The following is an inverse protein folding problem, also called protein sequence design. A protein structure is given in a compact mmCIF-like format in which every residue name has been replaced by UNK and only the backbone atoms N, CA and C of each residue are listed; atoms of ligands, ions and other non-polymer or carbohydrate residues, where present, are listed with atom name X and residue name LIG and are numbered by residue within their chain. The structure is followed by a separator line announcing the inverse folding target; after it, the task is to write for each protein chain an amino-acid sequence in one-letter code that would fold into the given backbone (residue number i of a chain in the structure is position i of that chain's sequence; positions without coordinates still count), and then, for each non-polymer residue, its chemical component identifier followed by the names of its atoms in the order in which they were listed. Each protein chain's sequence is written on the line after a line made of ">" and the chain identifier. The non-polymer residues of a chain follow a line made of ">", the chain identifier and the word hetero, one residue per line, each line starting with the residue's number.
data_IF_951780789796
#
_entry.id   IF_951780789796
#
_cell.length_a   1.000
_cell.length_b   1.000
_cell.length_c   1.000
_cell.angle_alpha   90.00
_cell.angle_beta   90.00
_cell.angle_gamma   90.00
#
_symmetry.space_group_name_H-M   'P 1'
#
loop_
_entity.id
_entity.type
_entity.pdbx_description
1 polymer ?
#
# COMPACT_ATOMS: atom_id res chain seq x y z
N UNK A 1 -10.78 -59.13 -4.30
CA UNK A 1 -10.18 -57.91 -4.63
C UNK A 1 -10.40 -56.87 -4.12
N UNK A 2 -10.01 -56.67 -2.87
CA UNK A 2 -10.12 -55.17 -2.25
C UNK A 2 -9.18 -54.23 -2.88
N UNK A 3 -9.56 -53.10 -3.05
CA UNK A 3 -8.71 -51.98 -3.29
C UNK A 3 -9.04 -50.64 -1.70
N UNK A 4 -7.65 -50.83 -1.23
CA UNK A 4 -7.55 -50.11 -0.23
C UNK A 4 -6.95 -48.88 -0.81
N UNK A 5 -8.09 -47.96 -0.88
CA UNK A 5 -7.61 -46.23 -1.24
C UNK A 5 -6.86 -45.45 -0.28
N UNK A 6 -5.52 -45.20 -0.21
CA UNK A 6 -5.00 -44.40 0.72
C UNK A 6 -5.29 -42.72 0.41
N UNK A 7 -6.29 -42.70 1.50
CA UNK A 7 -6.36 -40.94 1.11
C UNK A 7 -5.22 -40.91 2.22
N UNK A 8 -4.43 -39.89 1.45
CA UNK A 8 -3.28 -38.81 1.95
C UNK A 8 -4.18 -37.96 2.55
N UNK A 9 -4.84 -37.43 3.50
CA UNK A 9 -5.18 -36.35 3.82
C UNK A 9 -4.01 -34.92 4.34
N UNK A 10 -3.27 -34.68 3.25
CA UNK A 10 -2.96 -33.29 3.61
C UNK A 10 -3.21 -32.38 4.12
N UNK A 11 -3.27 -32.32 5.73
CA UNK A 11 -3.38 -31.84 6.55
C UNK A 11 -2.11 -30.54 6.53
N UNK A 12 -2.83 -29.49 5.46
CA UNK A 12 -2.52 -28.33 4.89
C UNK A 12 -3.10 -27.44 6.36
N UNK A 13 -2.51 -27.22 7.17
CA UNK A 13 -2.91 -26.56 8.42
C UNK A 13 -3.18 -25.13 7.29
N UNK A 14 -3.97 -24.30 7.77
CA UNK A 14 -4.09 -22.79 7.09
C UNK A 14 -3.25 -22.18 8.01
N UNK A 15 -1.73 -21.86 7.38
CA UNK A 15 -0.72 -21.08 7.61
C UNK A 15 -1.59 -19.65 7.56
N UNK A 16 -2.29 -19.44 9.10
CA UNK A 16 -2.99 -18.37 9.23
C UNK A 16 -1.48 -17.24 9.62
N UNK A 17 -0.95 -16.92 8.26
CA UNK A 17 -0.20 -15.93 8.45
C UNK A 17 -0.68 -14.47 8.96
N UNK A 18 0.12 -13.90 10.24
CA UNK A 18 -0.47 -13.13 10.97
C UNK A 18 -1.29 -12.15 9.28
N UNK A 19 -2.13 -11.32 10.13
CA UNK A 19 -2.73 -9.95 8.67
C UNK A 19 -1.79 -9.38 9.24
N UNK A 20 -1.32 -8.46 7.43
CA UNK A 20 -0.31 -7.47 7.87
C UNK A 20 -1.19 -6.46 9.04
N UNK A 21 0.22 -5.71 9.87
CA UNK A 21 -0.82 -4.54 10.17
C UNK A 21 -0.09 -2.97 10.58
N UNK A 22 1.36 -3.22 9.25
CA UNK A 22 2.36 -2.24 9.51
C UNK A 22 2.57 -2.18 7.82
N UNK A 23 3.12 -1.23 7.64
CA UNK A 23 3.87 -0.86 6.26
C UNK A 23 5.18 -1.67 5.58
N UNK A 24 6.11 -2.06 6.54
CA UNK A 24 6.67 -2.89 5.78
C UNK A 24 6.56 -4.37 5.95
N UNK A 25 5.03 -4.80 6.94
CA UNK A 25 4.21 -6.00 6.41
C UNK A 25 4.06 -5.87 4.94
N UNK A 26 3.20 -4.97 4.81
CA UNK A 26 2.57 -4.95 3.38
C UNK A 26 3.92 -5.10 2.10
N UNK A 27 5.01 -4.15 2.55
CA UNK A 27 6.11 -4.22 1.29
C UNK A 27 6.67 -5.26 1.16
N UNK A 28 6.83 -6.17 2.49
CA UNK A 28 7.83 -7.24 2.28
C UNK A 28 6.54 -8.38 1.60
N UNK A 29 5.36 -8.33 1.71
CA UNK A 29 4.16 -9.02 0.78
C UNK A 29 4.23 -8.48 -0.65
N UNK A 30 4.61 -7.26 -1.25
CA UNK A 30 5.09 -7.12 -2.19
C UNK A 30 6.01 -7.34 -2.85
N UNK A 31 5.84 -8.03 -3.90
CA UNK A 31 7.00 -8.38 -5.12
C UNK A 31 7.97 -7.32 -5.47
N UNK A 32 8.86 -6.62 -4.63
CA UNK A 32 9.12 -5.45 -4.78
C UNK A 32 10.39 -5.46 -5.67
N UNK A 33 11.26 -6.84 -5.05
CA UNK A 33 12.58 -7.00 -6.37
C UNK A 33 12.12 -6.89 -7.66
N UNK A 34 11.15 -7.55 -7.88
CA UNK A 34 10.03 -8.17 -9.38
C UNK A 34 10.02 -6.22 -9.93
N UNK A 35 9.57 -5.14 -9.04
CA UNK A 35 9.21 -4.27 -9.44
C UNK A 35 9.79 -3.18 -9.87
N UNK A 36 10.98 -3.01 -8.69
CA UNK A 36 12.13 -2.16 -8.43
C UNK A 36 13.52 -2.98 -9.20
N UNK A 37 13.04 -3.79 -9.39
CA UNK A 37 14.40 -4.37 -10.17
C UNK A 37 15.81 -4.69 -9.71
N UNK A 38 15.69 -4.93 -8.19
CA UNK A 38 17.23 -5.36 -8.00
C UNK A 38 16.67 -5.74 -6.47
N UNK A 39 17.23 -6.40 -5.57
CA UNK A 39 16.65 -6.11 -4.17
C UNK A 39 17.00 -5.57 -3.06
N UNK A 40 15.56 -4.99 -2.49
CA UNK A 40 15.55 -4.53 -1.34
C UNK A 40 15.95 -4.23 -0.08
N UNK A 41 16.35 -3.51 0.73
CA UNK A 41 16.13 -3.29 1.95
C UNK A 41 15.20 -2.78 2.88
N UNK A 42 14.32 -3.31 3.67
CA UNK A 42 13.03 -2.60 4.12
C UNK A 42 13.55 -2.26 5.53
N UNK A 43 13.57 -0.55 5.43
CA UNK A 43 13.87 0.19 6.75
C UNK A 43 12.26 0.36 7.71
N UNK A 44 11.91 -0.09 8.92
CA UNK A 44 10.70 0.53 9.35
C UNK A 44 10.99 2.11 10.11
N UNK A 45 9.69 2.49 9.49
CA UNK A 45 9.91 4.44 9.93
C UNK A 45 9.31 4.76 11.12
N UNK A 46 8.48 5.62 11.57
CA UNK A 46 7.56 5.69 12.47
C UNK A 46 6.56 5.03 12.86
N UNK A 47 5.86 4.31 13.39
CA UNK A 47 4.38 4.12 14.06
C UNK A 47 3.73 4.55 15.16
N UNK A 48 2.41 4.94 14.89
CA UNK A 48 1.86 5.18 15.96
C UNK A 48 0.65 4.37 16.07
N UNK A 49 -0.05 3.95 17.21
CA UNK A 49 -1.11 3.13 16.88
C UNK A 49 -2.30 3.87 18.17
N UNK A 50 -3.26 4.13 17.52
CA UNK A 50 -4.55 4.76 19.78
C UNK A 50 -5.58 4.10 18.88
N UNK A 51 -6.71 4.57 19.42
CA UNK A 51 -8.06 3.99 19.63
C UNK A 51 -8.74 3.98 18.04
N UNK A 52 -8.52 5.09 17.21
CA UNK A 52 -8.94 5.58 16.09
C UNK A 52 -8.08 5.52 15.38
N UNK A 53 -6.62 5.24 14.82
CA UNK A 53 -6.12 5.16 14.39
C UNK A 53 -4.69 4.52 14.69
N UNK A 54 -4.29 3.88 13.17
CA UNK A 54 -2.75 3.04 13.10
C UNK A 54 -2.64 4.03 11.85
N UNK A 55 -1.25 4.44 11.80
CA UNK A 55 -0.12 4.67 11.00
C UNK A 55 0.99 4.37 10.85
N UNK A 56 1.61 4.05 9.94
CA UNK A 56 2.61 3.40 10.07
C UNK A 56 3.42 4.03 8.71
N UNK A 57 4.97 3.92 8.89
CA UNK A 57 5.66 4.17 7.51
C UNK A 57 6.81 3.08 7.30
N UNK A 58 7.15 2.81 6.14
CA UNK A 58 8.21 1.75 5.84
C UNK A 58 9.15 2.22 4.27
N UNK A 59 10.15 2.58 4.33
CA UNK A 59 10.96 2.80 2.95
C UNK A 59 11.75 1.56 2.81
N UNK A 60 11.26 0.84 1.46
CA UNK A 60 12.29 -0.12 0.86
C UNK A 60 13.50 0.45 -0.39
N UNK A 61 14.57 0.30 0.03
CA UNK A 61 15.70 1.04 -0.68
C UNK A 61 16.66 -0.22 -1.68
N UNK A 62 16.88 0.33 -2.95
CA UNK A 62 17.99 -0.75 -3.55
C UNK A 62 19.07 -0.22 -3.32
N UNK A 63 20.42 -1.02 -3.83
CA UNK A 63 21.90 -0.76 -3.74
C UNK A 63 22.18 0.45 -4.39
N UNK A 64 21.58 0.53 -5.54
CA UNK A 64 21.64 1.71 -6.32
C UNK A 64 21.06 3.04 -5.97
N UNK A 65 20.51 3.00 -4.58
CA UNK A 65 19.82 3.85 -3.75
C UNK A 65 18.49 4.39 -4.05
N UNK A 66 17.47 3.73 -5.46
CA UNK A 66 16.66 3.81 -5.77
C UNK A 66 15.74 3.81 -3.97
N UNK A 67 14.77 4.31 -3.98
CA UNK A 67 13.69 4.50 -2.84
C UNK A 67 12.23 4.96 -2.85
N UNK A 68 11.57 3.69 -2.06
CA UNK A 68 10.01 3.68 -2.37
C UNK A 68 10.05 4.05 -0.69
N UNK A 69 8.97 4.76 -0.14
CA UNK A 69 8.28 4.72 0.96
C UNK A 69 6.80 4.62 1.20
N UNK A 70 6.52 3.81 1.65
CA UNK A 70 4.93 3.62 2.03
C UNK A 70 4.47 3.83 3.39
N UNK A 71 3.66 4.88 3.50
CA UNK A 71 3.25 5.01 4.42
C UNK A 71 1.45 4.67 4.46
N UNK A 72 1.19 3.78 5.49
CA UNK A 72 0.14 3.03 5.86
C UNK A 72 -0.62 3.71 6.70
N UNK A 73 -2.00 3.92 6.51
CA UNK A 73 -2.89 4.66 7.53
C UNK A 73 -4.39 3.50 7.86
N UNK A 74 -4.53 3.09 8.55
CA UNK A 74 -5.42 2.27 9.17
C UNK A 74 -6.68 3.37 10.00
N UNK A 75 -7.67 3.04 9.57
CA UNK A 75 -8.90 3.95 10.54
C UNK A 75 -9.85 3.68 10.79
N UNK A 76 -9.84 2.27 11.30
CA UNK A 76 -11.77 1.33 11.47
C UNK A 76 -12.86 1.78 11.56
N UNK A 77 -12.62 2.83 12.43
CA UNK A 77 -13.73 3.78 12.64
C UNK A 77 -14.15 5.03 11.67
N UNK A 78 -13.77 4.97 10.12
CA UNK A 78 -14.14 6.12 9.22
C UNK A 78 -15.23 5.97 8.70
N UNK A 79 -16.37 6.42 8.98
CA UNK A 79 -17.40 6.44 8.60
C UNK A 79 -18.34 7.47 6.74
N UNK A 80 -16.99 8.36 6.66
CA UNK A 80 -16.82 8.78 5.43
C UNK A 80 -16.80 8.05 3.94
N UNK A 81 -17.74 8.51 3.26
CA UNK A 81 -17.99 7.75 2.03
C UNK A 81 -16.42 7.97 1.42
N UNK A 82 -15.69 7.00 0.47
CA UNK A 82 -14.73 7.13 -0.18
C UNK A 82 -14.57 8.28 -1.33
N UNK A 83 -15.51 8.69 -1.77
CA UNK A 83 -15.54 9.79 -2.66
C UNK A 83 -15.44 11.20 -1.51
N UNK A 84 -15.95 11.27 -0.52
CA UNK A 84 -15.89 12.66 0.45
C UNK A 84 -14.56 12.49 1.00
N UNK A 85 -13.91 11.43 1.41
CA UNK A 85 -12.29 11.30 1.59
C UNK A 85 -11.01 11.77 0.71
N UNK A 86 -11.69 11.63 -0.55
CA UNK A 86 -10.72 11.87 -2.35
C UNK A 86 -10.53 13.37 -1.70
N UNK A 87 -11.98 14.09 -1.97
CA UNK A 87 -12.58 15.15 -2.27
C UNK A 87 -11.85 15.92 -0.77
N UNK A 88 -11.79 15.56 0.96
CA UNK A 88 -10.70 16.38 1.69
C UNK A 88 -9.57 16.35 1.78
N UNK A 89 -8.90 14.80 0.96
CA UNK A 89 -7.64 15.06 0.92
C UNK A 89 -7.15 15.94 -0.32
N UNK A 90 -8.29 16.17 -1.28
CA UNK A 90 -7.45 17.07 -2.58
C UNK A 90 -7.91 18.70 -1.86
N UNK A 91 -8.86 19.35 -0.57
CA UNK A 91 -8.75 20.03 -0.40
C UNK A 91 -7.54 20.53 0.52
N UNK A 92 -7.25 19.36 1.67
CA UNK A 92 -6.08 19.62 2.32
C UNK A 92 -5.18 19.61 1.53
N UNK A 93 -4.45 19.15 0.72
CA UNK A 93 -3.33 19.64 -0.40
C UNK A 93 -3.04 20.59 -0.89
N UNK A 94 -4.59 21.08 -1.11
CA UNK A 94 -4.32 21.88 -2.07
C UNK A 94 -4.34 23.53 -1.33
N UNK A 95 -4.87 23.10 0.39
CA UNK A 95 -4.12 24.43 1.15
C UNK A 95 -3.18 24.96 1.69
N UNK A 96 -2.29 23.45 1.56
CA UNK A 96 -0.90 23.80 1.83
C UNK A 96 0.07 24.07 0.53
N UNK A 97 -0.04 24.07 -0.53
CA UNK A 97 0.56 23.84 -1.59
C UNK A 97 0.27 25.00 -2.55
N UNK A 98 1.08 25.51 -3.35
CA UNK A 98 1.16 26.50 -3.80
C UNK A 98 2.76 26.57 -5.42
N UNK A 99 1.87 26.37 -6.19
CA UNK A 99 0.39 26.25 -7.10
C UNK A 99 -0.28 25.06 -6.61
N UNK A 100 -1.59 25.08 -6.57
CA UNK A 100 -2.35 23.42 -6.40
C UNK A 100 -1.62 22.50 -7.09
N UNK A 101 -1.99 21.17 -6.23
CA UNK A 101 -1.48 20.54 -6.67
C UNK A 101 -2.82 19.68 -8.07
N UNK A 102 -1.87 19.13 -9.16
CA UNK A 102 -2.88 18.33 -9.97
C UNK A 102 -2.67 16.75 -9.95
N UNK A 103 -3.94 16.31 -9.52
CA UNK A 103 -4.29 14.80 -9.52
C UNK A 103 -4.97 14.31 -10.37
N UNK A 104 -4.37 13.31 -11.13
CA UNK A 104 -4.79 12.21 -11.84
C UNK A 104 -5.26 10.98 -10.89
N UNK A 105 -6.68 10.77 -11.60
CA UNK A 105 -7.75 9.70 -10.88
C UNK A 105 -7.24 8.24 -11.82
N UNK A 106 -6.94 7.20 -10.55
CA UNK A 106 -6.48 5.98 -11.62
C UNK A 106 -7.44 4.99 -11.12
N UNK A 107 -7.68 4.03 -12.02
CA UNK A 107 -8.80 2.53 -11.38
C UNK A 107 -7.75 1.54 -10.41
N UNK A 108 -7.56 1.95 -9.41
CA UNK A 108 -6.99 1.18 -8.22
C UNK A 108 -8.16 1.10 -6.83
N UNK A 109 -7.67 -0.10 -6.19
CA UNK A 109 -8.62 0.08 -5.31
C UNK A 109 -10.71 0.68 -5.32
N UNK A 110 -10.53 1.43 -4.10
CA UNK A 110 -11.61 1.85 -4.14
C UNK A 110 -11.96 3.45 -4.88
N UNK A 111 -10.55 3.74 -4.70
CA UNK A 111 -10.51 5.45 -5.00
C UNK A 111 -8.65 5.18 -5.46
N UNK A 112 -8.04 5.86 -6.11
CA UNK A 112 -6.41 6.49 -5.83
C UNK A 112 -6.44 7.71 -7.55
N UNK A 113 -5.26 8.53 -6.07
CA UNK A 113 -4.85 9.28 -7.39
C UNK A 113 -3.10 9.62 -6.99
N UNK A 114 -3.07 10.18 -8.41
CA UNK A 114 -1.68 10.21 -8.63
C UNK A 114 -0.95 11.98 -8.75
N UNK A 115 -0.46 12.03 -7.90
CA UNK A 115 -0.03 13.44 -7.77
C UNK A 115 1.74 13.53 -8.33
N UNK A 116 1.91 14.57 -9.56
CA UNK A 116 3.06 14.31 -10.41
C UNK A 116 4.16 15.38 -9.53
N UNK A 117 3.90 16.31 -8.90
CA UNK A 117 5.31 16.96 -8.07
C UNK A 117 5.73 16.60 -7.20
N UNK A 118 5.04 15.94 -6.35
CA UNK A 118 5.29 14.80 -5.51
C UNK A 118 5.65 13.56 -5.30
N UNK A 119 5.52 13.41 -6.47
CA UNK A 119 5.46 11.62 -7.21
C UNK A 119 4.87 10.88 -6.16
N UNK A 120 3.42 11.55 -5.95
CA UNK A 120 2.42 10.89 -4.91
C UNK A 120 1.61 9.69 -5.23
N UNK A 121 1.56 8.48 -5.06
CA UNK A 121 0.29 7.77 -5.36
C UNK A 121 -0.37 7.32 -4.08
N UNK A 122 -1.73 7.92 -3.81
CA UNK A 122 -2.74 7.78 -2.54
C UNK A 122 -3.34 6.64 -3.03
N UNK A 123 -4.03 5.81 -2.36
CA UNK A 123 -5.13 4.54 -2.45
C UNK A 123 -5.28 4.36 -1.55
N UNK A 124 -7.01 4.27 -1.59
CA UNK A 124 -7.73 4.24 -0.34
C UNK A 124 -8.46 2.43 -0.69
N UNK A 125 -8.94 2.17 -0.04
CA UNK A 125 -9.40 0.56 0.22
C UNK A 125 -9.88 0.14 0.88
N UNK A 126 -10.51 -0.98 1.62
CA UNK A 126 -11.55 -0.86 2.53
C UNK A 126 -12.24 -0.34 2.69
N UNK A 127 -13.13 -0.20 1.98
CA UNK A 127 -14.28 1.47 2.60
C UNK A 127 -13.92 2.39 2.75
N UNK A 128 -12.70 2.59 2.29
CA UNK A 128 -11.99 4.33 2.58
C UNK A 128 -11.17 4.12 4.25
N UNK A 129 -11.06 2.92 4.84
CA UNK A 129 -10.60 2.95 5.95
C UNK A 129 -9.38 2.55 6.05
N UNK A 130 -8.56 2.15 4.79
CA UNK A 130 -7.22 1.97 4.52
C UNK A 130 -6.79 3.14 3.69
N UNK A 131 -6.08 4.01 3.88
CA UNK A 131 -5.06 4.90 3.08
C UNK A 131 -3.55 4.58 2.99
N UNK A 132 -3.04 4.28 1.96
CA UNK A 132 -1.87 3.96 1.25
C UNK A 132 -1.20 5.20 0.35
N UNK A 133 0.03 5.52 1.10
CA UNK A 133 0.59 6.61 0.13
C UNK A 133 2.25 6.05 0.17
N UNK A 134 2.25 5.98 -1.31
CA UNK A 134 3.54 5.80 -1.95
C UNK A 134 3.91 7.15 -2.14
N UNK A 135 5.64 6.94 -2.25
CA UNK A 135 6.24 8.06 -2.83
C UNK A 135 7.52 7.44 -3.29
N UNK A 136 8.01 7.67 -4.85
CA UNK A 136 9.00 7.08 -5.49
C UNK A 136 9.61 8.18 -5.88
N UNK A 137 10.85 8.33 -6.42
CA UNK A 137 11.11 9.35 -7.40
C UNK A 137 11.80 8.88 -8.75
N UNK A 138 12.54 9.26 -9.84
CA UNK A 138 12.35 8.98 -10.88
C UNK A 138 11.56 8.73 -12.35
N UNK A 139 12.02 8.23 -13.48
CA UNK A 139 11.67 8.36 -14.79
C UNK A 139 10.55 7.32 -14.83
N UNK A 140 10.66 6.73 -13.91
CA UNK A 140 9.58 4.98 -13.28
C UNK A 140 8.57 5.32 -12.19
N UNK A 141 8.57 6.64 -11.68
CA UNK A 141 8.20 6.59 -10.25
C UNK A 141 6.41 6.01 -10.36
N UNK A 142 5.99 6.65 -11.24
CA UNK A 142 4.38 6.85 -11.15
C UNK A 142 4.44 5.10 -11.65
N UNK A 143 4.75 4.53 -12.41
CA UNK A 143 4.62 2.99 -12.86
C UNK A 143 4.93 2.10 -11.93
N UNK A 144 6.00 2.04 -11.46
CA UNK A 144 6.36 1.47 -10.37
C UNK A 144 5.51 1.35 -8.93
N UNK A 145 4.98 2.59 -8.60
CA UNK A 145 4.04 3.23 -7.49
C UNK A 145 2.66 2.01 -7.72
N UNK A 146 2.59 2.56 -8.74
CA UNK A 146 0.97 1.33 -9.37
C UNK A 146 1.22 0.03 -9.54
N UNK A 147 2.90 -0.50 -9.80
CA UNK A 147 2.58 -1.95 -9.50
C UNK A 147 2.49 -2.03 -8.24
N UNK A 148 3.80 -1.84 -7.32
CA UNK A 148 3.30 -2.35 -5.90
C UNK A 148 1.96 -1.65 -5.31
N UNK A 149 1.28 -1.22 -5.31
CA UNK A 149 0.01 -0.87 -5.13
C UNK A 149 -1.01 -1.90 -5.31
N UNK A 150 -0.59 -2.09 -6.31
CA UNK A 150 -1.66 -3.14 -6.97
C UNK A 150 -1.57 -5.13 -6.27
N UNK A 151 -0.60 -5.08 -6.27
CA UNK A 151 0.64 -6.26 -5.54
C UNK A 151 -0.28 -5.86 -4.00
N UNK A 152 0.20 -5.28 -3.51
CA UNK A 152 -0.18 -5.38 -2.17
C UNK A 152 -1.96 -5.21 -2.29
N UNK A 153 -2.59 -4.74 -3.15
CA UNK A 153 -4.25 -5.01 -2.88
C UNK A 153 -4.39 -6.25 -3.57
N UNK A 154 -3.67 -6.71 -4.07
CA UNK A 154 -4.22 -8.61 -4.85
C UNK A 154 -3.90 -9.49 -3.69
N UNK A 155 -2.61 -9.03 -2.61
CA UNK A 155 -2.48 -9.49 -1.36
C UNK A 155 -3.36 -9.07 -0.14
N UNK A 156 -4.36 -8.52 -0.38
CA UNK A 156 -5.80 -8.49 0.40
C UNK A 156 -5.11 -7.10 1.36
N UNK A 157 -4.32 -5.58 0.98
CA UNK A 157 -4.55 -4.73 1.14
C UNK A 157 -5.26 -3.47 0.86
#
# INVERSE_FOLDING_TARGET
>A
MIRVAMILAMLATPVLGDTPKTACDWLARAELEATLGAPVTLTPGFSRTNAAVRVSLCTATTEDGDSLALLYRDTSDETRSPADLVAAYRDELASVMNPPPNFEELDLGLAALWEATMHQLTVWSHEGKVMMVFTLFGPHARERCIAVARSILEAGG
#
